data_IF_516550179092
#
_entry.id   IF_516550179092
#
_cell.length_a   1.000
_cell.length_b   1.000
_cell.length_c   1.000
_cell.angle_alpha   90.00
_cell.angle_beta   90.00
_cell.angle_gamma   90.00
#
_symmetry.space_group_name_H-M   'P 1'
#
loop_
_entity.id
_entity.type
_entity.pdbx_description
1 polymer ?
#
# COMPACT_ATOMS: atom_id res chain seq x y z
N UNK A 1 45.38 -42.56 -29.03
CA UNK A 1 45.96 -42.22 -27.71
C UNK A 1 44.72 -41.37 -27.37
N UNK A 2 43.22 -42.07 -26.77
CA UNK A 2 41.99 -41.39 -26.21
C UNK A 2 42.27 -40.74 -24.89
N UNK A 3 42.63 -39.47 -25.01
CA UNK A 3 42.16 -38.67 -23.27
C UNK A 3 40.54 -38.94 -22.66
N UNK A 4 40.90 -40.07 -21.77
CA UNK A 4 39.66 -39.85 -20.98
C UNK A 4 39.52 -38.71 -19.99
N UNK A 5 38.63 -37.60 -20.27
CA UNK A 5 38.31 -36.42 -19.48
C UNK A 5 37.33 -37.22 -18.29
N UNK A 6 38.31 -37.22 -17.09
CA UNK A 6 37.69 -37.84 -16.05
C UNK A 6 36.27 -36.47 -15.80
N UNK A 7 35.06 -36.87 -15.53
CA UNK A 7 34.50 -36.15 -15.14
C UNK A 7 34.28 -36.27 -13.76
N UNK A 8 34.67 -35.30 -13.02
CA UNK A 8 34.88 -35.34 -12.00
C UNK A 8 33.09 -34.85 -10.85
N UNK A 9 32.87 -35.84 -10.69
CA UNK A 9 31.52 -35.45 -10.11
C UNK A 9 31.45 -34.92 -8.45
N UNK A 10 29.89 -34.33 -8.07
CA UNK A 10 30.33 -33.31 -6.57
C UNK A 10 30.18 -34.45 -5.91
N UNK A 11 30.91 -34.65 -4.83
CA UNK A 11 31.04 -35.39 -3.44
C UNK A 11 29.52 -34.98 -2.60
N UNK A 12 29.28 -35.81 -2.13
CA UNK A 12 27.85 -35.91 -1.10
C UNK A 12 28.29 -34.73 0.16
N UNK A 13 29.56 -34.67 0.21
CA UNK A 13 29.83 -33.50 1.58
C UNK A 13 29.94 -32.23 1.22
N UNK A 14 30.45 -32.21 -0.33
CA UNK A 14 30.53 -30.43 -0.74
C UNK A 14 29.13 -30.33 -1.12
N UNK A 15 27.95 -31.14 -1.13
CA UNK A 15 26.79 -30.74 -1.63
C UNK A 15 26.16 -30.32 -0.27
N UNK A 16 26.15 -30.91 1.06
CA UNK A 16 26.15 -30.69 2.47
C UNK A 16 26.23 -29.53 3.14
N UNK A 17 27.78 -29.12 2.36
CA UNK A 17 28.19 -27.92 2.65
C UNK A 17 28.09 -26.44 2.52
N UNK A 18 27.47 -26.57 1.17
CA UNK A 18 27.21 -25.77 0.31
C UNK A 18 25.56 -25.31 0.78
N UNK A 19 24.55 -25.99 1.11
CA UNK A 19 23.00 -26.54 1.77
C UNK A 19 23.58 -25.54 3.04
N UNK A 20 24.30 -26.28 4.31
CA UNK A 20 24.72 -25.72 5.34
C UNK A 20 25.22 -24.07 5.67
N UNK A 21 26.24 -23.78 4.34
CA UNK A 21 26.56 -21.89 3.97
C UNK A 21 25.07 -21.13 3.59
N UNK A 22 24.03 -22.00 2.64
CA UNK A 22 23.05 -21.13 2.11
C UNK A 22 22.27 -21.40 3.14
N UNK A 23 21.58 -22.24 4.26
CA UNK A 23 20.86 -21.91 5.12
C UNK A 23 21.78 -21.05 6.08
N UNK A 24 22.61 -20.58 6.24
CA UNK A 24 23.54 -20.00 7.00
C UNK A 24 23.55 -18.40 6.67
N UNK A 25 23.28 -18.06 5.22
CA UNK A 25 23.25 -16.87 4.83
C UNK A 25 21.82 -16.72 4.81
N UNK A 26 20.98 -17.47 4.33
CA UNK A 26 19.27 -17.17 4.67
C UNK A 26 19.04 -16.93 5.91
N UNK A 27 18.93 -17.52 7.15
CA UNK A 27 19.24 -16.98 8.24
C UNK A 27 19.37 -15.43 8.46
N UNK A 28 20.91 -15.02 8.08
CA UNK A 28 21.29 -13.58 8.31
C UNK A 28 20.35 -12.80 7.71
N UNK A 29 19.78 -13.07 6.40
CA UNK A 29 19.02 -12.15 5.49
C UNK A 29 17.60 -11.82 5.65
N UNK A 30 17.00 -12.64 5.85
CA UNK A 30 15.71 -12.85 6.04
C UNK A 30 15.10 -11.82 6.61
N UNK A 31 15.46 -11.85 8.13
CA UNK A 31 14.60 -10.63 9.13
C UNK A 31 14.93 -9.01 8.24
N UNK A 32 15.70 -8.60 7.62
CA UNK A 32 16.28 -7.72 7.22
C UNK A 32 14.97 -7.30 5.84
N UNK A 33 14.91 -8.36 5.30
CA UNK A 33 13.72 -8.02 4.01
C UNK A 33 12.53 -8.12 4.01
N UNK A 34 12.04 -8.62 5.31
CA UNK A 34 10.71 -8.58 5.84
C UNK A 34 10.03 -7.21 6.88
N UNK A 35 11.05 -6.45 7.28
CA UNK A 35 10.87 -5.12 7.98
C UNK A 35 11.39 -4.25 6.96
N UNK A 36 12.17 -4.12 5.59
CA UNK A 36 11.49 -3.17 5.07
C UNK A 36 10.80 -3.15 3.81
N UNK A 37 10.19 -4.97 3.92
CA UNK A 37 8.57 -4.82 2.62
C UNK A 37 7.97 -4.23 3.72
N UNK A 38 7.35 -4.57 4.74
CA UNK A 38 6.48 -3.89 5.99
C UNK A 38 6.46 -2.53 5.94
N UNK A 39 8.07 -1.88 5.75
CA UNK A 39 8.07 -0.10 5.83
C UNK A 39 7.33 0.16 4.46
N UNK A 40 8.23 -0.32 3.05
CA UNK A 40 7.48 0.25 2.08
C UNK A 40 5.88 -0.12 1.70
N UNK A 41 5.14 -0.76 2.27
CA UNK A 41 3.54 -1.34 2.56
C UNK A 41 3.51 0.21 2.71
N UNK A 42 3.75 0.76 4.13
CA UNK A 42 3.01 1.67 4.74
C UNK A 42 3.49 3.35 3.95
N UNK A 43 4.27 2.87 3.51
CA UNK A 43 5.00 4.18 2.46
C UNK A 43 4.05 4.46 1.61
N UNK A 44 4.02 3.11 0.78
CA UNK A 44 2.96 3.00 -0.25
C UNK A 44 1.35 3.47 0.02
N UNK A 45 0.70 2.90 1.49
CA UNK A 45 -0.40 3.42 1.87
C UNK A 45 -0.30 5.09 1.63
N UNK A 46 0.74 5.56 2.11
CA UNK A 46 0.64 7.13 2.65
C UNK A 46 0.86 8.13 1.32
N UNK A 47 1.55 7.66 0.10
CA UNK A 47 1.19 7.98 -1.30
C UNK A 47 0.19 8.11 -1.41
N UNK A 48 -0.52 6.69 -1.42
CA UNK A 48 -1.59 6.38 -2.11
C UNK A 48 -2.73 7.51 -1.33
N UNK A 49 -2.88 8.14 -0.21
CA UNK A 49 -3.69 8.53 0.61
C UNK A 49 -3.76 10.27 0.38
N UNK A 50 -2.37 10.64 0.01
CA UNK A 50 -1.77 11.89 -0.85
C UNK A 50 -2.18 11.90 -2.06
N UNK A 51 -2.49 11.04 -3.11
CA UNK A 51 -2.74 11.31 -4.19
C UNK A 51 -4.34 11.38 -4.25
N UNK A 52 -5.06 10.60 -3.13
CA UNK A 52 -6.15 10.18 -2.83
C UNK A 52 -6.93 11.86 -2.72
N UNK A 53 -6.02 12.75 -1.40
CA UNK A 53 -6.46 13.70 -0.92
C UNK A 53 -6.29 14.48 -2.23
N UNK A 54 -5.58 14.70 -2.87
CA UNK A 54 -5.11 15.42 -4.07
C UNK A 54 -6.09 15.78 -5.29
N UNK A 55 -6.99 14.64 -5.22
CA UNK A 55 -8.03 14.05 -6.25
C UNK A 55 -9.28 14.64 -5.57
N UNK A 56 -9.13 14.43 -4.39
CA UNK A 56 -10.75 15.01 -3.58
C UNK A 56 -10.75 16.59 -3.57
N UNK A 57 -9.47 17.67 -3.54
CA UNK A 57 -9.33 18.81 -3.27
C UNK A 57 -9.92 19.37 -5.07
N UNK A 58 -9.23 18.58 -6.01
CA UNK A 58 -9.26 18.88 -7.54
C UNK A 58 -11.43 18.67 -8.15
N UNK A 59 -11.47 17.63 -7.31
CA UNK A 59 -12.89 17.73 -7.14
C UNK A 59 -13.63 18.74 -6.90
N UNK A 60 -13.47 18.96 -5.20
CA UNK A 60 -13.88 20.51 -4.79
C UNK A 60 -13.81 21.82 -5.62
N UNK A 61 -12.77 21.90 -5.95
CA UNK A 61 -12.75 23.03 -7.07
C UNK A 61 -13.28 22.59 -8.40
N UNK A 62 -13.95 22.05 -8.27
CA UNK A 62 -14.85 22.22 -9.72
C UNK A 62 -16.18 21.84 -9.02
N UNK A 63 -16.63 21.05 -8.56
CA UNK A 63 -17.32 20.38 -7.82
C UNK A 63 -18.32 21.78 -6.69
N UNK A 64 -17.43 22.66 -6.02
CA UNK A 64 -17.75 23.39 -4.32
C UNK A 64 -17.44 22.42 -3.26
N UNK A 65 -18.06 20.95 -3.40
CA UNK A 65 -17.75 20.37 -2.36
C UNK A 65 -16.96 19.18 -2.59
N UNK A 66 -16.41 18.54 -1.19
CA UNK A 66 -16.03 17.06 -1.50
C UNK A 66 -17.16 16.23 -1.82
N UNK A 67 -17.23 14.90 -1.95
CA UNK A 67 -17.80 13.75 -1.93
C UNK A 67 -18.50 13.23 -1.14
N UNK A 68 -19.83 13.41 -0.72
CA UNK A 68 -20.13 12.77 0.73
C UNK A 68 -19.84 11.24 0.69
N UNK A 69 -20.13 10.88 2.08
CA UNK A 69 -19.52 9.48 2.41
C UNK A 69 -20.62 8.82 1.43
N UNK A 70 -21.67 8.89 0.96
CA UNK A 70 -22.41 7.81 0.23
C UNK A 70 -21.92 7.50 -1.06
N UNK A 71 -21.57 8.92 -1.66
CA UNK A 71 -20.98 8.75 -3.19
C UNK A 71 -19.55 8.17 -3.05
N UNK A 72 -18.69 8.59 -2.11
CA UNK A 72 -17.46 7.78 -1.64
C UNK A 72 -16.32 7.99 -2.50
N UNK A 73 -15.07 7.56 -2.50
CA UNK A 73 -14.37 7.52 -3.45
C UNK A 73 -14.42 7.35 -4.95
N UNK A 74 -15.78 6.38 -5.34
CA UNK A 74 -15.74 6.55 -6.68
C UNK A 74 -16.39 7.78 -7.20
N UNK A 75 -16.68 8.51 -6.85
CA UNK A 75 -17.24 10.09 -7.62
C UNK A 75 -15.61 10.60 -8.04
N UNK A 76 -14.45 10.06 -7.42
CA UNK A 76 -13.30 10.59 -8.22
C UNK A 76 -13.00 9.96 -9.36
N UNK A 77 -14.27 9.11 -9.92
CA UNK A 77 -14.17 7.73 -11.42
C UNK A 77 -15.22 8.19 -12.04
N UNK A 78 -16.31 8.51 -11.31
CA UNK A 78 -18.04 8.33 -11.80
C UNK A 78 -18.05 9.60 -11.41
N UNK A 79 -19.30 9.80 -12.45
CA UNK A 79 -20.19 11.50 -11.82
C UNK A 79 -20.96 11.06 -11.22
N UNK A 80 -20.75 11.55 -9.76
CA UNK A 80 -22.33 11.19 -8.88
C UNK A 80 -23.66 11.57 -9.73
N UNK A 81 -24.46 11.01 -9.15
CA UNK A 81 -25.97 11.51 -9.46
C UNK A 81 -26.51 12.92 -9.29
N UNK A 82 -26.49 13.93 -10.31
CA UNK A 82 -27.15 15.19 -10.03
C UNK A 82 -26.18 15.97 -9.88
N UNK A 83 -24.96 15.73 -9.67
CA UNK A 83 -23.56 16.67 -9.99
C UNK A 83 -23.26 17.16 -11.42
N UNK A 84 -23.39 18.60 -11.36
CA UNK A 84 -23.85 19.37 -12.57
C UNK A 84 -22.35 19.52 -13.42
N UNK A 85 -21.17 20.38 -12.43
CA UNK A 85 -19.93 20.47 -12.54
C UNK A 85 -18.62 19.71 -12.33
N UNK A 86 -19.11 18.47 -12.41
CA UNK A 86 -18.30 17.33 -12.07
C UNK A 86 -17.51 17.36 -14.02
N UNK A 87 -15.95 17.73 -13.75
CA UNK A 87 -15.19 17.51 -14.78
C UNK A 87 -14.02 16.74 -14.66
N UNK A 88 -14.59 15.32 -13.76
CA UNK A 88 -13.32 14.08 -13.90
C UNK A 88 -13.35 13.34 -15.05
N UNK A 89 -12.67 12.34 -15.23
CA UNK A 89 -12.33 11.11 -13.95
C UNK A 89 -11.10 12.07 -13.27
N UNK A 90 -10.91 12.33 -12.04
CA UNK A 90 -9.97 12.73 -11.06
C UNK A 90 -8.75 11.83 -10.74
N UNK A 91 -9.04 10.51 -11.06
CA UNK A 91 -8.35 9.43 -11.16
C UNK A 91 -8.18 9.11 -12.61
N UNK A 92 -6.62 8.69 -12.91
CA UNK A 92 -6.11 8.23 -13.81
C UNK A 92 -7.00 6.71 -14.50
N UNK A 93 -7.09 5.72 -13.26
CA UNK A 93 -7.21 4.50 -12.87
C UNK A 93 -8.51 4.49 -11.88
N UNK A 94 -8.84 3.05 -11.57
CA UNK A 94 -9.74 2.78 -10.43
C UNK A 94 -9.00 3.37 -9.25
N UNK A 95 -10.00 3.46 -8.11
CA UNK A 95 -9.59 3.71 -7.21
C UNK A 95 -8.84 2.64 -6.45
N UNK A 96 -7.21 3.03 -5.97
CA UNK A 96 -6.56 1.74 -5.86
C UNK A 96 -7.05 1.41 -4.32
N UNK A 97 -6.84 -0.01 -4.13
CA UNK A 97 -6.67 -0.55 -2.90
C UNK A 97 -5.61 0.01 -1.70
N UNK A 98 -5.58 -0.20 -0.91
CA UNK A 98 -4.75 -0.26 -0.02
C UNK A 98 -3.46 -1.74 -0.67
N UNK A 99 -1.96 -1.41 0.16
CA UNK A 99 -1.29 -2.36 0.04
C UNK A 99 -1.28 -3.83 0.64
N UNK A 100 -2.58 -4.13 1.61
CA UNK A 100 -2.99 -4.97 1.65
C UNK A 100 -4.44 -5.75 1.34
N UNK A 101 -4.71 -4.93 -0.10
CA UNK A 101 -5.64 -5.72 -0.86
C UNK A 101 -7.29 -4.86 -0.64
N UNK A 102 -6.86 -4.07 0.41
CA UNK A 102 -8.42 -3.08 1.23
C UNK A 102 -8.85 -2.04 0.42
N UNK A 103 -10.25 -2.04 0.23
CA UNK A 103 -10.51 -0.73 -0.40
C UNK A 103 -10.12 0.52 1.21
N UNK A 104 -9.92 1.83 1.12
CA UNK A 104 -10.28 2.94 1.94
C UNK A 104 -11.20 2.87 2.17
N UNK A 105 -11.48 3.29 3.55
CA UNK A 105 -12.69 3.78 4.04
C UNK A 105 -12.40 5.53 4.22
N UNK A 106 -13.25 5.97 3.49
CA UNK A 106 -13.59 7.41 3.54
C UNK A 106 -15.00 7.91 3.95
N UNK A 107 -14.76 9.14 4.67
CA UNK A 107 -16.07 9.82 4.89
C UNK A 107 -16.11 11.18 4.97
N UNK A 108 -17.10 11.37 4.89
CA UNK A 108 -17.03 13.39 4.77
C UNK A 108 -18.37 13.52 5.39
N UNK A 109 -18.64 14.71 5.89
CA UNK A 109 -17.34 15.42 6.64
C UNK A 109 -16.75 14.42 7.68
N UNK A 110 -15.80 14.41 8.00
CA UNK A 110 -14.70 13.97 8.91
C UNK A 110 -14.75 14.26 10.12
N UNK A 111 -14.03 13.40 11.27
CA UNK A 111 -14.04 13.82 12.85
C UNK A 111 -13.39 14.92 12.89
N UNK A 112 -13.93 15.95 13.50
CA UNK A 112 -13.03 16.86 14.41
C UNK A 112 -13.15 18.39 13.77
N UNK A 113 -14.28 17.97 12.79
CA UNK A 113 -14.20 19.53 11.53
C UNK A 113 -13.57 19.33 10.47
N UNK A 114 -12.45 17.98 10.46
CA UNK A 114 -12.13 17.86 8.79
C UNK A 114 -13.14 17.68 7.70
N UNK A 115 -12.48 18.13 6.55
CA UNK A 115 -13.25 17.97 5.84
C UNK A 115 -13.91 17.14 5.18
N UNK A 116 -13.35 15.80 5.13
CA UNK A 116 -12.87 14.18 5.13
C UNK A 116 -12.05 13.61 5.75
N UNK A 117 -12.17 12.29 5.82
CA UNK A 117 -11.39 11.09 6.49
C UNK A 117 -11.09 10.46 5.36
N UNK A 118 -9.68 9.86 5.49
CA UNK A 118 -9.55 8.65 4.61
C UNK A 118 -8.39 7.83 5.60
N UNK A 119 -9.17 6.29 6.00
CA UNK A 119 -8.29 5.43 6.33
C UNK A 119 -7.96 4.56 5.64
N UNK A 120 -6.75 3.88 6.29
CA UNK A 120 -6.54 2.11 5.67
C UNK A 120 -6.04 1.57 7.40
N UNK A 121 -6.57 0.46 7.40
CA UNK A 121 -6.73 -0.38 8.51
C UNK A 121 -5.37 -0.88 9.17
N UNK A 122 -4.26 -0.90 8.23
CA UNK A 122 -2.77 -1.64 8.37
C UNK A 122 -2.90 -2.95 8.26
N UNK A 123 -1.56 -3.48 8.79
CA UNK A 123 -2.06 -4.91 7.69
C UNK A 123 -2.79 -6.25 8.73
N UNK A 124 -3.65 -5.77 9.79
CA UNK A 124 -4.36 -6.78 10.55
C UNK A 124 -6.16 -6.52 9.61
N UNK A 125 -6.54 -5.77 8.87
CA UNK A 125 -7.32 -4.67 9.49
C UNK A 125 -8.45 -4.56 10.30
N UNK A 126 -7.95 -4.35 10.97
CA UNK A 126 -9.39 -3.75 12.58
C UNK A 126 -8.54 -2.23 13.04
N UNK A 127 -9.59 -2.11 13.32
CA UNK A 127 -8.81 -0.59 13.99
C UNK A 127 -8.32 0.05 15.07
N UNK A 128 -7.21 0.73 14.95
CA UNK A 128 -6.19 1.26 15.44
C UNK A 128 -5.11 0.14 15.63
N UNK A 129 -4.66 -0.62 16.46
CA UNK A 129 -3.29 -1.24 16.49
C UNK A 129 -1.97 -0.83 16.76
N UNK A 130 -0.90 -1.44 16.80
CA UNK A 130 0.49 -0.89 16.65
C UNK A 130 1.47 -1.22 15.87
N UNK A 131 2.45 -0.25 15.59
CA UNK A 131 3.27 -1.02 14.48
C UNK A 131 3.29 -1.41 13.13
N UNK A 132 2.81 -2.29 12.37
CA UNK A 132 2.32 -2.62 11.63
C UNK A 132 1.00 -2.86 11.62
N UNK A 133 -0.09 -2.60 12.59
CA UNK A 133 -1.45 -2.89 12.51
C UNK A 133 -2.03 -1.85 12.56
N UNK A 134 -1.01 -0.32 13.30
CA UNK A 134 -1.48 1.01 13.13
C UNK A 134 -2.08 1.53 11.85
N UNK A 135 -3.06 1.64 12.21
CA UNK A 135 -4.20 2.43 10.95
C UNK A 135 -3.34 3.59 10.49
N UNK A 136 -3.46 3.77 9.18
CA UNK A 136 -2.91 4.85 8.51
C UNK A 136 -3.93 6.17 8.09
N UNK A 137 -3.93 7.43 8.14
CA UNK A 137 -5.03 8.10 8.27
C UNK A 137 -4.88 9.24 7.04
N UNK A 138 -5.39 9.84 6.80
CA UNK A 138 -4.99 11.20 5.80
C UNK A 138 -4.60 12.40 6.59
N UNK A 139 -4.94 12.41 7.89
CA UNK A 139 -5.23 13.57 8.52
C UNK A 139 -3.13 13.51 9.37
N UNK A 140 -2.65 12.35 9.73
CA UNK A 140 -1.89 12.39 10.37
C UNK A 140 -0.59 12.42 9.49
N UNK A 141 0.16 13.67 9.27
CA UNK A 141 0.89 14.09 9.01
C UNK A 141 1.88 13.41 9.62
N UNK A 142 3.70 13.25 8.88
CA UNK A 142 4.36 12.64 9.18
C UNK A 142 5.46 12.92 10.20
N UNK A 143 4.33 12.83 11.55
CA UNK A 143 5.36 12.72 12.52
C UNK A 143 6.00 11.62 12.78
N UNK A 144 7.18 11.84 12.30
CA UNK A 144 8.41 10.68 12.28
C UNK A 144 9.40 11.48 13.14
#
# INVERSE_FOLDING_TARGET
MRTRNARSGFTLIEIMVVMMIIGLLMALVGPNLMGSAKKAEKQAARIQLENLGAALDTFRLDVGRYPSTQEGLAALRQRPFGVDRWDGPYLKKEVPKDPWDRPYLYRSPGDGGRPYDIVTLGADGGPGGDGDNRDITSWESDRG
#
